data_IF_618068586888
#
_entry.id   IF_618068586888
#
_cell.length_a   1.000
_cell.length_b   1.000
_cell.length_c   1.000
_cell.angle_alpha   90.00
_cell.angle_beta   90.00
_cell.angle_gamma   90.00
#
_symmetry.space_group_name_H-M   'P 1'
#
loop_
_entity.id
_entity.type
_entity.pdbx_description
1 polymer ?
#
# COMPACT_ATOMS: atom_id res chain seq x y z
N UNK A 1 7.37 6.48 -2.84
CA UNK A 1 7.58 7.49 -1.49
C UNK A 1 8.30 7.45 0.06
N UNK A 2 9.39 7.70 0.36
CA UNK A 2 10.05 7.76 1.69
C UNK A 2 9.12 8.27 2.94
N UNK A 3 9.36 7.66 3.97
CA UNK A 3 8.50 7.77 5.02
C UNK A 3 9.67 7.17 6.31
N UNK A 4 9.84 8.21 7.56
CA UNK A 4 10.32 8.72 8.76
C UNK A 4 9.76 7.66 9.24
N UNK A 5 10.11 6.76 10.17
CA UNK A 5 9.69 5.47 11.03
C UNK A 5 10.16 6.17 12.59
N UNK A 6 9.19 5.74 13.42
CA UNK A 6 9.10 6.13 15.00
C UNK A 6 10.73 5.97 15.02
N UNK A 7 11.45 4.95 15.13
CA UNK A 7 12.63 4.85 14.99
C UNK A 7 13.76 5.48 14.77
N UNK A 8 13.50 6.81 14.01
CA UNK A 8 13.98 7.53 13.40
C UNK A 8 14.70 7.28 12.34
N UNK A 9 14.72 5.43 11.60
CA UNK A 9 15.16 5.04 10.36
C UNK A 9 13.82 5.27 9.14
N UNK A 10 14.47 5.42 7.81
CA UNK A 10 13.74 5.41 6.67
C UNK A 10 13.22 4.53 5.85
N UNK A 11 11.85 4.15 5.59
CA UNK A 11 11.12 3.54 4.87
C UNK A 11 11.79 3.87 2.95
N UNK A 12 11.86 3.13 2.58
CA UNK A 12 12.27 3.83 1.19
C UNK A 12 11.53 2.57 -0.16
N UNK A 13 10.85 2.58 -0.88
CA UNK A 13 10.63 1.51 -2.06
C UNK A 13 11.54 1.71 -3.09
N UNK A 14 11.81 0.93 -3.70
CA UNK A 14 12.78 1.09 -4.99
C UNK A 14 11.99 0.50 -6.02
N UNK A 15 11.26 1.31 -6.62
CA UNK A 15 10.45 0.55 -7.69
C UNK A 15 11.30 -0.76 -8.77
N UNK A 16 12.37 -0.15 -9.84
CA UNK A 16 13.05 -0.79 -10.11
C UNK A 16 13.56 -2.38 -9.74
N UNK A 17 14.32 -1.51 -8.62
CA UNK A 17 14.68 -2.64 -7.48
C UNK A 17 13.95 -3.86 -7.36
N UNK A 18 12.44 -3.72 -7.46
CA UNK A 18 11.50 -4.88 -6.84
C UNK A 18 11.62 -4.42 -5.50
N UNK A 19 11.91 -3.97 -4.68
CA UNK A 19 12.05 -3.75 -3.14
C UNK A 19 11.61 -2.93 -2.33
N UNK A 20 11.55 -2.82 -1.05
CA UNK A 20 11.48 -1.51 0.56
C UNK A 20 12.26 -2.10 0.79
N UNK A 21 13.41 -0.68 1.16
CA UNK A 21 14.24 -1.05 1.91
C UNK A 21 14.35 -0.26 2.86
N UNK A 22 14.45 -0.34 4.81
CA UNK A 22 14.99 0.15 5.79
C UNK A 22 16.27 0.66 5.19
N UNK A 23 16.35 2.30 6.04
CA UNK A 23 18.00 2.87 6.40
C UNK A 23 17.92 3.39 7.18
N UNK A 24 19.05 3.40 8.16
CA UNK A 24 19.27 3.88 8.91
C UNK A 24 19.17 6.22 8.54
N UNK A 25 19.66 6.98 9.41
CA UNK A 25 19.75 8.23 8.97
C UNK A 25 21.32 8.48 8.64
N UNK A 26 22.28 7.48 8.46
CA UNK A 26 23.61 7.65 7.89
C UNK A 26 23.57 7.13 6.53
N UNK A 27 22.74 6.42 6.47
CA UNK A 27 22.10 5.50 4.81
C UNK A 27 23.10 3.70 4.49
N UNK A 28 22.91 3.67 5.80
CA UNK A 28 22.94 1.75 6.27
C UNK A 28 21.77 1.66 6.17
N UNK A 29 21.87 0.65 5.14
CA UNK A 29 20.50 -0.15 4.76
C UNK A 29 20.46 -1.54 5.92
N UNK A 30 19.27 -0.94 6.79
CA UNK A 30 18.87 -2.31 8.13
C UNK A 30 18.14 -3.34 7.17
N UNK A 31 17.31 -3.58 6.15
CA UNK A 31 16.55 -4.52 6.02
C UNK A 31 16.05 -4.23 4.25
N UNK A 32 16.07 -5.10 3.73
CA UNK A 32 15.32 -5.09 2.65
C UNK A 32 14.39 -6.11 2.17
N UNK A 33 12.83 -5.46 1.87
CA UNK A 33 11.59 -6.87 1.42
C UNK A 33 11.89 -6.50 -0.32
N UNK A 34 11.64 -7.80 -0.65
CA UNK A 34 11.69 -7.83 -2.08
C UNK A 34 9.98 -8.18 -2.31
N UNK A 35 9.43 -7.38 -3.24
CA UNK A 35 8.18 -7.43 -3.62
C UNK A 35 8.01 -8.52 -5.10
N UNK A 36 9.04 -8.97 -5.75
CA UNK A 36 9.09 -10.02 -7.17
C UNK A 36 9.04 -11.27 -6.57
N UNK A 37 8.58 -11.86 -5.07
CA UNK A 37 8.37 -12.91 -5.26
C UNK A 37 7.28 -13.64 -5.73
N UNK A 38 7.50 -15.42 -6.05
CA UNK A 38 7.32 -16.45 -7.20
C UNK A 38 5.76 -16.12 -6.89
N UNK A 39 5.34 -15.91 -5.02
CA UNK A 39 3.89 -16.43 -4.84
C UNK A 39 3.09 -15.03 -5.16
N UNK A 40 3.88 -13.75 -5.42
CA UNK A 40 2.97 -12.74 -6.05
C UNK A 40 3.09 -12.80 -7.74
N UNK A 41 3.73 -13.71 -7.93
CA UNK A 41 3.48 -13.84 -9.35
C UNK A 41 5.47 -13.35 -10.22
N UNK A 42 6.03 -13.02 -9.24
CA UNK A 42 7.17 -12.85 -9.93
C UNK A 42 7.64 -11.54 -10.63
N UNK A 43 8.75 -11.56 -10.77
CA UNK A 43 9.29 -10.32 -11.62
C UNK A 43 8.62 -9.49 -13.25
N UNK A 44 7.43 -10.66 -13.74
CA UNK A 44 6.99 -10.47 -14.88
C UNK A 44 5.39 -9.56 -14.43
N UNK A 45 4.93 -9.65 -13.35
CA UNK A 45 3.76 -8.90 -12.38
C UNK A 45 4.16 -7.21 -12.31
N UNK A 46 5.44 -6.92 -12.49
CA UNK A 46 5.89 -5.64 -12.33
C UNK A 46 5.73 -5.59 -11.04
N UNK A 47 5.22 -5.98 -9.86
CA UNK A 47 5.21 -5.37 -8.57
C UNK A 47 6.17 -4.34 -7.71
N UNK A 48 5.94 -3.55 -8.45
CA UNK A 48 6.68 -2.05 -8.44
C UNK A 48 6.37 -1.11 -7.23
N UNK A 49 7.02 -1.45 -5.74
CA UNK A 49 6.63 -0.38 -4.84
C UNK A 49 6.98 0.76 -4.69
N UNK A 50 5.56 1.11 -5.09
CA UNK A 50 5.24 2.72 -5.06
C UNK A 50 5.38 3.38 -3.77
N UNK A 51 4.17 2.98 -2.32
CA UNK A 51 4.24 3.48 -1.24
C UNK A 51 4.57 1.93 -0.35
N UNK A 52 5.51 2.58 0.45
CA UNK A 52 5.47 1.65 1.63
C UNK A 52 4.87 1.87 3.15
N UNK A 53 4.16 1.64 4.30
CA UNK A 53 3.68 2.12 5.44
C UNK A 53 4.07 1.40 6.44
N UNK A 54 4.82 1.15 7.52
CA UNK A 54 4.96 0.44 8.68
C UNK A 54 3.64 0.51 9.26
N UNK A 55 2.92 -0.55 9.60
CA UNK A 55 1.49 -0.59 10.44
C UNK A 55 2.12 -1.90 11.74
N UNK A 56 0.88 -2.10 12.57
CA UNK A 56 1.39 -2.71 13.79
C UNK A 56 1.87 -4.04 13.55
N UNK A 57 3.13 -4.23 14.44
CA UNK A 57 4.36 -5.21 14.41
C UNK A 57 5.03 -5.04 13.97
N UNK A 58 5.28 -3.87 13.24
CA UNK A 58 6.56 -3.47 12.21
C UNK A 58 5.97 -4.24 10.96
N UNK A 59 5.18 -4.90 10.65
CA UNK A 59 5.22 -5.20 9.41
C UNK A 59 5.33 -3.78 8.35
N UNK A 60 5.21 -3.92 6.89
CA UNK A 60 5.06 -3.30 5.84
C UNK A 60 3.70 -3.64 4.71
N UNK A 61 2.93 -2.32 5.23
CA UNK A 61 2.17 -2.23 4.14
C UNK A 61 2.22 -1.56 2.53
N UNK A 62 2.21 -2.42 1.71
CA UNK A 62 3.20 -1.83 0.49
C UNK A 62 2.22 -2.27 -0.72
N UNK A 63 1.96 -0.77 -1.92
CA UNK A 63 0.98 -0.61 -3.13
C UNK A 63 1.77 -1.02 -3.81
N UNK A 64 1.59 -2.04 -4.83
CA UNK A 64 2.64 -2.29 -5.77
C UNK A 64 2.06 -2.41 -6.75
N UNK A 65 2.17 -1.18 -7.28
CA UNK A 65 1.82 -0.55 -8.82
C UNK A 65 2.19 -0.94 -9.85
N UNK A 66 1.43 -1.33 -10.99
CA UNK A 66 1.78 -2.12 -12.06
C UNK A 66 1.09 -3.21 -11.57
N UNK A 67 1.37 -3.67 -10.68
CA UNK A 67 1.47 -5.25 -10.20
C UNK A 67 -0.33 -5.47 -9.62
N UNK A 68 -1.37 -4.09 -9.46
CA UNK A 68 -1.93 -4.23 -9.21
C UNK A 68 -2.90 -4.81 -8.04
N UNK A 69 -2.20 -4.81 -6.88
CA UNK A 69 -2.44 -5.43 -5.58
C UNK A 69 -1.39 -4.30 -4.48
N UNK A 70 -2.32 -4.35 -2.98
CA UNK A 70 -1.59 -4.24 -1.86
C UNK A 70 -1.25 -5.33 -0.91
N UNK A 71 -0.30 -5.32 -0.66
CA UNK A 71 0.69 -6.25 0.52
C UNK A 71 0.97 -5.79 1.77
N UNK A 72 0.57 -6.80 3.48
CA UNK A 72 1.06 -7.02 3.93
C UNK A 72 2.77 -7.72 3.99
N UNK A 73 3.87 -7.28 4.60
CA UNK A 73 5.12 -7.89 4.50
C UNK A 73 5.24 -8.09 6.27
N UNK A 74 5.61 -9.21 6.42
CA UNK A 74 6.07 -8.83 7.93
C UNK A 74 7.37 -8.38 7.73
N UNK A 75 8.48 -8.64 9.27
CA UNK A 75 9.63 -8.36 9.51
C UNK A 75 10.38 -8.91 8.52
N UNK A 76 10.45 -10.07 8.37
CA UNK A 76 11.03 -11.34 7.58
C UNK A 76 11.68 -11.24 5.81
N UNK A 77 10.17 -10.22 5.56
CA UNK A 77 9.58 -9.84 4.02
C UNK A 77 8.69 -11.15 3.82
N UNK A 78 8.20 -11.77 4.54
CA UNK A 78 6.90 -12.75 4.10
C UNK A 78 5.51 -11.97 4.17
N UNK A 79 5.05 -12.60 2.61
CA UNK A 79 3.39 -11.74 2.96
C UNK A 79 2.47 -12.62 4.17
N UNK A 80 2.33 -11.74 4.38
CA UNK A 80 1.25 -12.38 5.75
C UNK A 80 -0.21 -11.92 5.35
N UNK A 81 -0.60 -10.83 4.35
CA UNK A 81 -1.84 -10.21 3.68
C UNK A 81 -1.96 -9.66 2.49
N UNK A 82 -2.70 -10.28 1.60
CA UNK A 82 -2.73 -9.50 -0.16
C UNK A 82 -4.15 -9.33 -0.09
N UNK A 83 -4.48 -7.93 -1.51
CA UNK A 83 -5.62 -7.68 -2.01
C UNK A 83 -5.02 -7.07 -3.05
N UNK A 84 -5.80 -7.79 -4.27
CA UNK A 84 -5.73 -7.95 -6.05
C UNK A 84 -7.37 -7.54 -6.73
N UNK A 85 -7.14 -7.54 -7.80
CA UNK A 85 -8.04 -7.25 -8.85
C UNK A 85 -9.08 -8.83 -8.66
N UNK A 86 -8.79 -10.07 -8.19
CA UNK A 86 -9.41 -11.32 -7.82
C UNK A 86 -10.14 -11.65 -6.85
N UNK A 87 -10.24 -10.33 -6.06
CA UNK A 87 -10.33 -9.92 -4.61
C UNK A 87 -11.85 -8.97 -4.89
N UNK A 88 -11.61 -7.78 -5.53
CA UNK A 88 -12.28 -6.87 -5.22
C UNK A 88 -12.89 -6.49 -6.88
N UNK A 89 -12.64 -7.15 -7.69
CA UNK A 89 -13.70 -7.03 -9.19
C UNK A 89 -12.88 -5.97 -10.19
N UNK A 90 -11.94 -6.09 -9.79
CA UNK A 90 -10.84 -4.71 -10.82
C UNK A 90 -11.30 -3.58 -10.39
N UNK A 91 -11.22 -3.61 -9.23
CA UNK A 91 -10.81 -1.80 -8.92
C UNK A 91 -9.14 -1.25 -8.81
N UNK A 92 -8.53 -2.06 -8.57
CA UNK A 92 -6.67 -1.80 -8.74
C UNK A 92 -6.63 -1.35 -10.22
N UNK A 93 -6.33 -0.59 -10.34
CA UNK A 93 -5.55 0.31 -11.15
C UNK A 93 -4.17 1.09 -10.98
N UNK A 94 -2.94 0.76 -10.91
CA UNK A 94 -2.22 1.14 -10.46
C UNK A 94 -1.42 1.83 -9.14
N UNK A 95 -2.14 1.54 -8.09
CA UNK A 95 -2.42 1.65 -7.06
C UNK A 95 -0.56 2.25 -6.43
N UNK A 96 -1.43 3.44 -5.75
CA UNK A 96 -0.14 4.44 -5.31
C UNK A 96 0.11 4.69 -3.61
N UNK A 97 -0.98 5.51 -3.57
CA UNK A 97 -1.30 5.74 -2.05
C UNK A 97 -2.30 4.56 -1.44
N UNK A 98 -2.42 4.78 0.08
CA UNK A 98 -2.95 4.08 0.80
C UNK A 98 -2.80 3.94 2.19
N UNK A 99 -3.77 3.87 3.38
CA UNK A 99 -3.78 3.87 4.76
C UNK A 99 -4.51 2.02 5.82
N UNK A 100 -3.68 1.79 6.21
CA UNK A 100 -4.15 0.92 7.73
C UNK A 100 -4.80 1.80 8.23
N UNK A 101 -5.96 1.45 8.38
CA UNK A 101 -7.25 2.11 9.84
C UNK A 101 -7.15 1.22 10.67
N UNK A 102 -7.31 2.29 11.53
CA UNK A 102 -7.46 1.56 12.86
C UNK A 102 -8.53 0.35 13.33
N UNK A 103 -9.55 0.19 12.18
CA UNK A 103 -10.39 -0.62 12.65
C UNK A 103 -9.55 -1.82 11.98
N UNK A 104 -8.58 -1.73 11.27
CA UNK A 104 -7.90 -3.01 10.69
C UNK A 104 -8.31 -2.38 8.84
N UNK A 105 -9.17 -1.86 8.37
CA UNK A 105 -9.28 -1.65 7.12
C UNK A 105 -8.22 -1.54 6.00
N UNK A 106 -8.04 -1.09 5.06
CA UNK A 106 -7.29 -0.20 4.07
C UNK A 106 -7.87 0.50 2.69
N UNK A 107 -7.57 1.45 3.61
CA UNK A 107 -7.96 2.46 2.19
C UNK A 107 -6.91 2.11 1.10
N UNK A 108 -7.30 2.47 -0.26
CA UNK A 108 -6.75 2.34 -1.16
C UNK A 108 -6.99 3.58 -2.30
N UNK A 109 -5.80 3.93 -2.91
CA UNK A 109 -5.80 4.52 -4.12
C UNK A 109 -5.59 4.35 -5.43
N UNK A 110 -6.68 4.04 -5.92
CA UNK A 110 -6.25 3.71 -7.76
C UNK A 110 -6.06 4.37 -8.57
N UNK A 111 -4.68 5.29 -8.56
CA UNK A 111 -4.42 5.96 -9.71
C UNK A 111 -4.53 6.13 -10.84
N UNK A 112 -4.26 5.14 -11.36
CA UNK A 112 -4.50 4.68 -12.79
C UNK A 112 -5.87 4.17 -13.43
N UNK A 113 -6.85 4.36 -12.88
CA UNK A 113 -8.61 3.99 -12.50
C UNK A 113 -8.67 5.04 -13.49
N UNK A 114 -9.10 4.76 -15.11
CA UNK A 114 -9.43 5.93 -15.97
C UNK A 114 -11.19 5.39 -16.45
N UNK A 115 -11.89 4.27 -15.98
CA UNK A 115 -12.97 3.92 -16.15
C UNK A 115 -13.72 4.66 -15.16
N UNK A 116 -15.11 4.86 -16.01
CA UNK A 116 -15.69 5.91 -14.67
C UNK A 116 -16.77 5.45 -13.83
N UNK A 117 -16.74 4.21 -14.02
CA UNK A 117 -17.91 3.22 -13.12
C UNK A 117 -17.03 2.55 -12.47
N UNK A 118 -15.69 2.76 -12.06
CA UNK A 118 -14.91 1.99 -11.12
C UNK A 118 -14.13 3.28 -10.25
N UNK A 119 -14.22 2.95 -8.76
CA UNK A 119 -13.15 3.68 -7.86
C UNK A 119 -12.37 4.50 -7.96
N UNK A 120 -11.90 5.83 -7.50
CA UNK A 120 -10.75 6.27 -7.78
C UNK A 120 -9.92 5.81 -6.10
N UNK A 121 -10.77 5.93 -5.20
CA UNK A 121 -10.21 5.45 -3.79
C UNK A 121 -11.10 4.61 -3.45
N UNK A 122 -10.89 3.23 -2.67
CA UNK A 122 -11.78 2.02 -2.11
C UNK A 122 -11.06 1.91 -0.37
N UNK A 123 -12.11 1.58 0.04
CA UNK A 123 -11.65 0.66 1.36
C UNK A 123 -12.06 -0.89 1.46
N UNK A 124 -11.46 -1.87 1.83
CA UNK A 124 -11.55 -3.22 2.10
C UNK A 124 -11.23 -3.30 3.67
N UNK A 125 -11.71 -4.01 3.85
CA UNK A 125 -11.56 -5.36 4.86
C UNK A 125 -10.62 -6.06 4.80
N UNK A 126 -10.44 -6.81 6.21
CA UNK A 126 -9.09 -7.72 6.56
C UNK A 126 -9.66 -8.98 5.82
N UNK A 127 -11.09 -9.25 5.40
CA UNK A 127 -11.53 -10.28 4.65
C UNK A 127 -11.66 -10.11 2.61
N UNK A 128 -10.85 -8.94 2.66
CA UNK A 128 -10.71 -8.24 1.14
C UNK A 128 -12.18 -7.86 1.06
N UNK A 129 -13.76 -7.69 1.57
CA UNK A 129 -14.28 -7.23 0.90
C UNK A 129 -14.32 -6.00 0.65
N UNK A 130 -15.18 -5.42 -0.11
CA UNK A 130 -15.06 -3.82 -0.65
C UNK A 130 -16.15 -3.27 0.70
N UNK A 131 -15.82 -2.08 1.49
CA UNK A 131 -17.01 -1.63 2.43
C UNK A 131 -16.88 -0.26 2.25
N UNK A 132 -16.17 0.36 1.20
CA UNK A 132 -16.97 1.50 0.72
C UNK A 132 -15.89 1.93 -0.62
N UNK A 133 -16.42 2.92 -1.20
CA UNK A 133 -15.91 3.60 -2.50
C UNK A 133 -16.10 4.62 -2.77
N UNK A 134 -15.11 5.52 -3.43
CA UNK A 134 -15.15 6.67 -4.23
C UNK A 134 -15.49 6.79 -5.49
N UNK A 135 -15.80 7.25 -6.21
CA UNK A 135 -16.29 7.99 -7.33
C UNK A 135 -15.87 9.32 -7.75
N UNK A 136 -15.05 9.30 -8.62
CA UNK A 136 -15.12 11.51 -9.30
C UNK A 136 -14.02 11.00 -10.68
N UNK A 137 -14.89 10.93 -11.38
CA UNK A 137 -14.22 11.01 -12.92
C UNK A 137 -13.12 12.20 -13.13
N UNK A 138 -13.44 12.78 -12.77
CA UNK A 138 -12.14 14.36 -12.98
C UNK A 138 -11.17 14.63 -12.36
N UNK A 139 -10.91 13.32 -10.82
CA UNK A 139 -9.57 13.31 -10.01
C UNK A 139 -8.81 11.91 -10.19
N UNK A 140 -7.22 11.79 -10.25
CA UNK A 140 -6.82 10.78 -9.72
C UNK A 140 -6.01 10.88 -8.66
N UNK A 141 -6.33 9.53 -7.58
CA UNK A 141 -6.29 9.79 -6.49
C UNK A 141 -4.62 9.21 -6.18
N UNK A 142 -3.67 10.08 -6.31
CA UNK A 142 -2.30 9.21 -5.88
C UNK A 142 -2.15 9.40 -4.08
N UNK A 143 -2.54 10.10 -3.62
CA UNK A 143 -2.42 9.66 -2.03
C UNK A 143 -3.62 9.67 -1.07
N UNK A 144 -3.91 9.09 0.08
CA UNK A 144 -5.23 9.77 0.85
C UNK A 144 -4.28 9.52 2.40
N UNK A 145 -5.08 10.50 3.17
CA UNK A 145 -4.86 9.96 4.50
C UNK A 145 -6.25 10.18 5.41
N UNK A 146 -6.67 9.29 5.85
CA UNK A 146 -7.60 9.18 6.96
C UNK A 146 -7.54 9.98 7.78
N UNK A 147 -8.36 11.25 8.36
CA UNK A 147 -8.13 12.06 9.25
C UNK A 147 -8.69 10.93 10.87
N UNK A 148 -10.01 11.16 10.59
CA UNK A 148 -10.72 10.11 11.68
C UNK A 148 -11.43 9.18 10.31
N UNK A 149 -11.51 8.14 11.70
CA UNK A 149 -12.87 7.45 11.46
C UNK A 149 -14.09 7.59 12.86
N UNK A 150 -14.76 7.61 12.34
CA UNK A 150 -16.22 7.87 13.29
C UNK A 150 -15.64 8.30 14.49
N UNK A 151 -15.09 9.84 14.50
CA UNK A 151 -14.55 10.48 14.71
C UNK A 151 -13.54 10.66 16.21
N UNK A 152 -13.30 9.25 15.89
CA UNK A 152 -11.41 9.10 16.30
C UNK A 152 -10.49 9.34 15.30
N UNK A 153 -9.26 9.64 16.16
CA UNK A 153 -8.18 10.22 14.88
C UNK A 153 -7.59 8.46 14.54
N UNK A 154 -7.22 8.59 13.39
CA UNK A 154 -6.51 7.46 12.67
C UNK A 154 -5.45 7.36 12.17
N UNK A 155 -4.26 8.77 13.14
CA UNK A 155 -2.94 8.96 13.14
C UNK A 155 -2.93 10.23 13.23
N UNK A 156 -1.38 11.06 13.50
CA UNK A 156 -0.91 11.92 13.64
C UNK A 156 -0.28 11.96 12.16
N UNK A 157 -0.79 13.05 11.25
CA UNK A 157 -0.58 13.62 9.97
C UNK A 157 0.90 14.14 10.13
N UNK A 158 2.05 13.66 9.85
CA UNK A 158 3.58 13.85 9.90
C UNK A 158 3.74 14.64 8.76
#
# INVERSE_FOLDING_TARGET
MARKLANGNYIVPHLLAFAVKEYKPDGTVVRTIKTDLTELGGRKERNWPFTAIEVKGRNLLVNLTNGNKTVEFDHAGKVVWRVDNSHVGGRFADPCGGQRLSNGNTVICSYGQKKGDMPKLFEVNRKKEVVWEYFNPAVRAHEVHVITTNGEVEGTLK
#
